data_IF_999772260715
#
_entry.id   IF_999772260715
#
_cell.length_a   1.000
_cell.length_b   1.000
_cell.length_c   1.000
_cell.angle_alpha   90.00
_cell.angle_beta   90.00
_cell.angle_gamma   90.00
#
_symmetry.space_group_name_H-M   'P 1'
#
loop_
_entity.id
_entity.type
_entity.pdbx_description
1 polymer ?
#
# COMPACT_ATOMS: atom_id res chain seq x y z
N UNK A 1 0.55 -2.59 28.53
CA UNK A 1 1.16 -1.65 27.99
C UNK A 1 -0.18 -1.84 26.45
N UNK A 2 -1.68 -2.77 27.26
CA UNK A 2 -2.67 -2.53 26.23
C UNK A 2 -3.09 -1.01 26.33
N UNK A 3 -3.59 -0.36 25.40
CA UNK A 3 -4.23 0.77 25.65
C UNK A 3 -2.85 2.40 24.87
N UNK A 4 -1.90 1.36 24.83
CA UNK A 4 -0.40 2.86 24.42
C UNK A 4 -0.48 2.80 23.14
N UNK A 5 -0.68 1.31 22.51
CA UNK A 5 -0.21 0.78 21.17
C UNK A 5 -1.47 0.20 20.71
N UNK A 6 -1.85 0.01 19.58
CA UNK A 6 -2.89 -0.70 19.54
C UNK A 6 -2.84 -1.03 17.79
N UNK A 7 -2.95 -2.64 17.41
CA UNK A 7 -3.15 -3.48 15.72
C UNK A 7 -4.09 -2.76 14.97
N UNK A 8 -5.46 -2.67 15.54
CA UNK A 8 -5.92 -1.51 14.56
C UNK A 8 -5.49 -0.38 14.13
N UNK A 9 -5.02 0.35 14.66
CA UNK A 9 -4.33 2.28 14.09
C UNK A 9 -3.34 1.82 12.75
N UNK A 10 -2.11 0.77 13.26
CA UNK A 10 -1.03 0.18 12.18
C UNK A 10 -2.47 -0.58 10.79
N UNK A 11 -2.77 -1.39 11.22
CA UNK A 11 -4.32 -1.92 9.85
C UNK A 11 -4.86 -0.78 9.12
N UNK A 12 -5.50 -0.22 9.46
CA UNK A 12 -6.27 1.17 9.18
C UNK A 12 -4.80 2.23 8.63
N UNK A 13 -3.88 2.43 8.99
CA UNK A 13 -2.77 3.35 7.85
C UNK A 13 -2.33 1.72 6.29
N UNK A 14 -2.23 0.75 7.09
CA UNK A 14 -2.24 -0.28 5.82
C UNK A 14 -3.21 0.26 4.70
N UNK A 15 -4.40 -0.06 4.77
CA UNK A 15 -4.93 -0.51 4.37
C UNK A 15 -5.14 1.06 3.41
N UNK A 16 -5.49 2.39 4.20
CA UNK A 16 -5.09 3.46 3.46
C UNK A 16 -4.06 3.76 2.19
N UNK A 17 -2.57 2.99 2.58
CA UNK A 17 -1.29 3.02 1.82
C UNK A 17 -1.86 1.82 0.04
N UNK A 18 -2.56 1.10 1.18
CA UNK A 18 -3.18 0.35 -0.23
C UNK A 18 -4.36 0.84 -0.72
N UNK A 19 -4.96 1.52 -0.58
CA UNK A 19 -6.67 2.18 -1.08
C UNK A 19 -6.27 3.33 -2.38
N UNK A 20 -7.10 4.18 -2.61
CA UNK A 20 -7.24 4.78 -3.54
C UNK A 20 -6.64 4.68 -5.18
N UNK A 21 -6.94 3.28 -5.58
CA UNK A 21 -6.60 3.02 -6.46
C UNK A 21 -4.92 2.93 -6.58
N UNK A 22 -4.42 2.30 -5.79
CA UNK A 22 -3.39 1.86 -5.69
C UNK A 22 -2.16 2.84 -5.30
N UNK A 23 -2.75 4.38 -5.05
CA UNK A 23 -1.94 5.55 -4.93
C UNK A 23 -0.61 5.13 -4.55
N UNK A 24 -0.54 5.16 -3.57
CA UNK A 24 0.56 5.28 -2.96
C UNK A 24 2.03 3.99 -3.34
N UNK A 25 1.60 2.92 -4.03
CA UNK A 25 2.04 2.20 -5.03
C UNK A 25 3.09 2.71 -6.26
N UNK A 26 1.60 3.19 -7.37
CA UNK A 26 2.03 3.91 -8.30
C UNK A 26 3.05 4.97 -8.53
N UNK A 27 3.00 5.85 -6.89
CA UNK A 27 3.81 7.19 -7.64
C UNK A 27 5.03 6.80 -6.57
N UNK A 28 4.97 5.87 -5.96
CA UNK A 28 6.41 5.40 -4.78
C UNK A 28 7.02 4.05 -5.56
N UNK A 29 6.24 3.04 -6.25
CA UNK A 29 7.26 2.27 -7.20
C UNK A 29 8.54 2.82 -7.51
N UNK A 30 8.60 3.89 -8.55
CA UNK A 30 9.70 4.40 -8.96
C UNK A 30 9.60 6.27 -8.66
N UNK A 31 10.16 6.60 -7.34
CA UNK A 31 10.38 7.80 -7.29
C UNK A 31 11.83 8.40 -7.05
N UNK A 32 12.14 9.28 -8.08
CA UNK A 32 13.53 9.06 -8.34
C UNK A 32 14.47 8.12 -8.76
N UNK A 33 14.18 7.35 -9.40
CA UNK A 33 14.96 6.36 -9.69
C UNK A 33 14.99 4.75 -8.11
N UNK A 34 14.18 5.49 -7.57
CA UNK A 34 13.94 4.55 -6.25
C UNK A 34 12.99 3.77 -5.99
N UNK A 35 12.53 2.50 -5.14
CA UNK A 35 10.94 2.07 -5.08
C UNK A 35 11.16 1.79 -3.71
N UNK A 36 10.30 3.44 -3.26
CA UNK A 36 10.18 3.86 -1.84
C UNK A 36 9.14 3.05 -1.44
N UNK A 37 7.93 2.81 -2.14
CA UNK A 37 7.31 1.36 -2.14
C UNK A 37 7.84 0.48 -1.09
N UNK A 38 8.53 -0.31 -1.65
CA UNK A 38 9.08 -1.43 -0.49
C UNK A 38 9.63 -0.89 0.72
N UNK A 39 9.75 0.28 1.09
CA UNK A 39 10.44 1.33 2.49
C UNK A 39 9.34 1.29 2.68
N UNK A 40 8.28 1.70 2.55
CA UNK A 40 6.71 2.08 3.20
C UNK A 40 6.45 -0.02 3.94
N UNK A 41 6.32 -0.52 2.72
CA UNK A 41 5.99 -2.38 2.96
C UNK A 41 6.99 -1.95 4.08
N UNK A 42 7.98 -2.29 4.73
CA UNK A 42 9.12 -2.75 5.18
C UNK A 42 8.52 -1.66 6.78
N UNK A 43 8.24 -0.75 6.78
CA UNK A 43 8.31 -0.21 7.90
C UNK A 43 6.92 -0.36 8.39
N UNK A 44 5.50 -0.33 7.37
CA UNK A 44 4.44 -1.35 8.42
C UNK A 44 4.67 -2.48 8.57
N UNK A 45 5.51 -3.32 8.22
CA UNK A 45 5.54 -5.11 8.76
C UNK A 45 6.36 -4.98 10.32
N UNK A 46 7.27 -3.85 10.05
CA UNK A 46 7.97 -3.87 11.77
C UNK A 46 7.36 -3.31 12.46
N UNK A 47 6.41 -2.21 12.23
CA UNK A 47 5.36 -1.66 13.09
C UNK A 47 4.74 -2.62 13.56
N UNK A 48 3.98 -3.03 12.94
CA UNK A 48 2.56 -4.42 13.08
C UNK A 48 3.63 -6.02 13.87
N UNK A 49 4.53 -6.32 13.18
CA UNK A 49 5.03 -6.95 14.49
C UNK A 49 5.50 -6.38 16.36
N UNK A 50 6.26 -4.85 15.94
CA UNK A 50 6.32 -4.13 17.43
C UNK A 50 5.09 -4.61 18.30
N UNK A 51 4.13 -3.72 17.41
CA UNK A 51 2.70 -3.65 18.17
C UNK A 51 2.26 -4.72 18.42
N UNK A 52 2.27 -5.55 17.44
CA UNK A 52 1.31 -7.00 18.43
C UNK A 52 2.28 -7.76 19.56
N UNK A 53 3.46 -7.74 19.24
CA UNK A 53 4.12 -7.73 20.38
C UNK A 53 4.21 -7.15 21.69
N UNK A 54 4.36 -5.92 21.57
CA UNK A 54 3.56 -4.87 22.92
C UNK A 54 2.08 -5.11 23.30
N UNK A 55 1.61 -5.65 22.82
CA UNK A 55 -0.14 -6.00 23.13
C UNK A 55 -0.03 -7.18 23.95
N UNK A 56 0.95 -8.04 23.59
CA UNK A 56 0.93 -9.31 24.29
C UNK A 56 1.25 -9.53 25.32
N UNK A 57 3.03 -8.61 25.66
CA UNK A 57 3.75 -8.84 26.49
C UNK A 57 2.80 -9.02 28.05
N UNK A 58 3.71 -10.36 28.85
CA UNK A 58 3.01 -10.22 29.74
C UNK A 58 3.73 -9.39 31.13
N UNK A 59 2.76 -9.13 32.19
CA UNK A 59 3.16 -8.18 33.25
C UNK A 59 5.24 -8.35 33.68
N UNK A 60 5.44 -7.59 33.73
CA UNK A 60 7.01 -7.21 34.12
C UNK A 60 7.58 -8.19 35.40
N UNK A 61 8.42 -9.29 35.06
CA UNK A 61 8.81 -10.40 36.28
C UNK A 61 9.35 -9.27 37.43
N UNK A 62 8.78 -9.91 38.19
CA UNK A 62 9.80 -9.82 39.80
C UNK A 62 11.28 -10.21 39.63
N UNK A 63 11.91 -11.27 39.24
CA UNK A 63 13.28 -11.36 39.17
C UNK A 63 13.70 -10.32 37.90
N UNK A 64 15.05 -9.64 38.52
CA UNK A 64 15.27 -8.70 37.85
C UNK A 64 16.02 -8.71 36.48
N UNK A 65 16.95 -10.40 36.55
CA UNK A 65 17.35 -10.49 35.10
C UNK A 65 16.36 -11.12 34.01
N UNK A 66 15.30 -11.59 34.41
CA UNK A 66 14.04 -11.51 33.61
C UNK A 66 13.94 -10.49 33.06
N UNK A 67 13.38 -9.52 34.16
CA UNK A 67 12.64 -8.16 34.12
C UNK A 67 13.55 -7.38 33.18
N UNK A 68 15.07 -7.16 32.98
CA UNK A 68 16.09 -6.53 32.15
C UNK A 68 15.72 -6.83 30.48
N UNK A 69 15.56 -8.58 30.87
CA UNK A 69 15.58 -8.98 29.05
C UNK A 69 14.10 -8.42 28.89
N UNK A 70 12.77 -8.60 29.57
CA UNK A 70 11.85 -7.45 29.12
C UNK A 70 11.41 -6.01 28.79
N UNK A 71 12.17 -5.61 29.59
CA UNK A 71 12.60 -3.87 29.14
C UNK A 71 13.48 -3.23 27.93
N UNK A 72 14.66 -4.77 27.82
CA UNK A 72 15.53 -5.08 26.35
C UNK A 72 14.67 -5.07 25.41
N UNK A 73 13.88 -6.19 25.85
CA UNK A 73 12.41 -6.11 24.08
C UNK A 73 11.71 -5.16 23.83
N UNK A 74 11.18 -4.18 24.52
CA UNK A 74 10.59 -3.32 25.19
C UNK A 74 10.89 -1.94 24.25
N UNK A 75 12.51 -1.79 24.71
CA UNK A 75 13.20 -0.76 24.16
C UNK A 75 13.78 -1.27 22.56
N UNK A 76 13.63 -2.56 22.46
CA UNK A 76 13.72 -2.52 20.88
C UNK A 76 12.19 -2.21 19.97
N UNK A 77 11.45 -3.24 20.44
CA UNK A 77 10.20 -2.94 19.86
C UNK A 77 10.03 -1.32 20.00
N UNK A 78 9.93 -0.82 20.62
CA UNK A 78 10.28 1.19 20.65
C UNK A 78 11.03 1.56 19.23
N UNK A 79 12.35 0.85 19.25
CA UNK A 79 12.91 1.32 18.40
C UNK A 79 12.69 1.30 16.78
N UNK A 80 12.54 -0.25 16.92
CA UNK A 80 11.68 -0.17 15.35
C UNK A 80 10.43 0.51 14.85
N UNK A 81 9.63 0.72 16.00
CA UNK A 81 8.80 1.93 15.67
C UNK A 81 8.93 3.23 15.05
N UNK A 82 10.09 3.63 16.45
CA UNK A 82 10.37 5.18 16.32
C UNK A 82 11.17 5.33 14.38
N UNK A 83 11.85 4.26 14.13
CA UNK A 83 12.59 3.78 13.03
C UNK A 83 12.05 4.52 11.90
N UNK A 84 10.91 3.15 11.73
CA UNK A 84 9.85 3.22 11.15
C UNK A 84 9.20 4.32 10.79
N UNK A 85 8.82 4.95 11.43
CA UNK A 85 8.08 6.48 11.70
C UNK A 85 8.44 7.85 11.24
N UNK A 86 9.77 7.58 11.83
CA UNK A 86 10.59 8.13 10.86
C UNK A 86 11.37 8.45 9.60
N UNK A 87 11.22 6.90 8.61
CA UNK A 87 11.27 6.67 7.53
C UNK A 87 10.38 6.64 6.95
N UNK A 88 8.84 6.86 7.36
CA UNK A 88 7.58 6.86 7.11
C UNK A 88 8.05 8.66 6.77
N UNK A 89 7.84 9.44 7.47
CA UNK A 89 7.93 10.62 7.70
C UNK A 89 9.27 11.34 6.24
N UNK A 90 9.97 10.90 6.38
CA UNK A 90 10.79 10.94 5.12
C UNK A 90 10.60 10.66 3.71
N UNK A 91 9.32 9.97 3.41
CA UNK A 91 8.77 9.50 2.41
C UNK A 91 7.66 10.44 1.97
N UNK A 92 6.76 10.84 2.99
CA UNK A 92 5.26 11.14 2.86
C UNK A 92 5.53 12.73 3.17
N UNK A 93 6.28 13.19 4.44
CA UNK A 93 6.25 14.31 4.34
C UNK A 93 7.32 15.50 4.69
N UNK A 94 8.95 14.93 4.63
CA UNK A 94 9.85 15.79 4.13
C UNK A 94 10.80 15.10 4.52
N UNK A 95 11.47 14.53 3.24
CA UNK A 95 13.46 14.04 3.16
C UNK A 95 14.25 14.47 3.93
N UNK A 96 14.37 15.59 4.47
CA UNK A 96 14.87 16.83 4.75
C UNK A 96 15.24 16.91 6.61
N UNK A 97 13.97 16.57 7.28
CA UNK A 97 13.85 16.72 8.42
C UNK A 97 13.48 15.14 9.02
N UNK A 98 13.90 15.67 10.50
CA UNK A 98 13.58 14.30 11.21
C UNK A 98 12.75 14.62 12.45
N UNK A 99 11.50 14.04 12.49
CA UNK A 99 10.04 14.53 13.62
C UNK A 99 10.84 14.44 14.77
N UNK A 100 10.49 15.06 15.62
CA UNK A 100 10.44 15.25 16.87
C UNK A 100 11.91 16.04 17.30
N UNK A 101 12.50 16.64 16.16
CA UNK A 101 14.06 17.19 16.38
C UNK A 101 13.71 18.17 17.56
N UNK A 102 14.72 18.28 18.20
CA UNK A 102 14.80 19.36 19.42
C UNK A 102 13.77 19.03 20.74
N UNK A 103 12.95 18.44 20.29
CA UNK A 103 11.77 18.01 21.74
C UNK A 103 12.41 17.27 22.48
N UNK A 104 11.80 18.02 24.06
CA UNK A 104 12.29 17.40 25.07
C UNK A 104 11.38 16.91 26.41
N UNK A 105 10.19 16.61 25.71
CA UNK A 105 8.73 16.11 26.44
C UNK A 105 8.96 15.14 26.70
N UNK A 106 9.21 14.14 26.85
CA UNK A 106 8.74 12.47 27.08
C UNK A 106 9.95 12.11 28.15
N UNK A 107 11.65 12.48 28.26
CA UNK A 107 12.57 12.41 28.99
C UNK A 107 12.66 13.10 30.41
N UNK A 108 11.67 13.39 31.21
CA UNK A 108 12.03 14.31 32.58
C UNK A 108 13.22 14.12 33.25
N UNK A 109 13.45 13.15 33.16
CA UNK A 109 14.76 12.71 34.37
C UNK A 109 16.13 12.27 33.66
N UNK A 110 16.23 13.18 32.74
CA UNK A 110 17.70 12.83 31.49
C UNK A 110 19.25 13.25 32.41
N UNK A 111 19.86 12.04 32.38
CA UNK A 111 21.07 12.40 32.13
C UNK A 111 21.62 13.54 32.19
N UNK A 112 21.73 13.53 30.99
CA UNK A 112 22.26 14.66 29.21
C UNK A 112 21.13 15.62 29.18
N UNK A 113 20.90 16.96 30.09
CA UNK A 113 20.15 17.87 30.21
C UNK A 113 19.78 18.28 28.45
N UNK A 114 21.02 18.45 27.50
CA UNK A 114 20.72 18.90 26.65
C UNK A 114 20.53 17.99 25.58
N UNK A 115 20.70 17.01 25.62
CA UNK A 115 19.84 15.44 24.78
C UNK A 115 18.43 16.12 24.58
N UNK A 116 18.18 16.14 23.16
CA UNK A 116 16.34 15.83 22.37
C UNK A 116 15.96 14.51 23.06
N UNK A 117 14.74 13.99 22.81
CA UNK A 117 14.23 12.89 23.23
C UNK A 117 14.57 11.87 22.40
N UNK A 118 14.99 11.89 20.84
CA UNK A 118 15.16 11.08 20.20
C UNK A 118 16.87 10.85 20.20
N UNK A 119 17.72 11.86 20.75
CA UNK A 119 19.50 11.65 20.90
C UNK A 119 18.99 10.62 22.76
N UNK A 120 18.01 11.00 23.43
CA UNK A 120 18.25 10.56 25.10
C UNK A 120 18.06 9.05 24.55
N UNK A 121 16.88 8.60 23.80
CA UNK A 121 16.32 7.29 23.72
C UNK A 121 17.27 6.86 23.20
N UNK A 122 18.90 7.26 21.98
CA UNK A 122 19.23 6.26 21.62
C UNK A 122 20.47 6.28 22.92
N UNK A 123 21.10 6.92 23.63
CA UNK A 123 21.55 7.02 24.92
C UNK A 123 20.72 5.76 26.06
N UNK A 124 19.09 5.47 26.28
CA UNK A 124 18.55 4.94 26.90
C UNK A 124 18.74 3.35 26.50
N UNK A 125 18.97 3.39 25.10
CA UNK A 125 19.15 2.34 23.74
C UNK A 125 20.37 1.39 24.14
N UNK A 126 21.29 2.34 24.60
CA UNK A 126 22.93 2.13 24.68
C UNK A 126 22.99 1.45 25.87
N UNK A 127 22.70 2.38 26.44
CA UNK A 127 22.91 1.96 27.90
C UNK A 127 22.49 0.79 28.97
N UNK A 128 20.82 0.49 28.36
CA UNK A 128 20.27 -0.76 28.80
C UNK A 128 19.91 -2.15 27.81
N UNK A 129 20.81 -1.96 26.91
CA UNK A 129 20.29 -2.62 25.45
C UNK A 129 21.63 -3.05 25.03
N UNK A 130 22.96 -2.53 25.76
CA UNK A 130 24.43 -2.39 25.01
C UNK A 130 25.65 -2.76 26.34
N UNK A 131 26.60 -3.11 26.22
CA UNK A 131 27.29 -2.97 27.34
C UNK A 131 28.30 -2.09 26.68
N UNK A 132 28.66 -1.52 26.09
CA UNK A 132 29.48 -0.38 25.47
C UNK A 132 28.80 0.89 25.01
N UNK A 133 29.10 1.88 25.99
CA UNK A 133 28.37 3.05 25.37
C UNK A 133 29.53 4.46 25.37
N UNK A 134 29.46 5.49 24.31
CA UNK A 134 29.87 6.55 24.06
C UNK A 134 28.49 7.66 24.18
N UNK A 135 29.07 8.37 25.67
CA UNK A 135 27.93 9.30 25.89
C UNK A 135 28.24 10.47 24.74
N UNK A 136 27.44 11.04 24.02
CA UNK A 136 27.94 11.94 23.18
C UNK A 136 27.99 13.12 23.50
N UNK A 137 28.49 13.75 25.46
CA UNK A 137 28.71 15.22 25.62
C UNK A 137 30.60 14.95 26.73
N UNK A 138 30.61 13.21 26.91
CA UNK A 138 32.00 13.20 27.82
C UNK A 138 33.44 12.87 26.87
N UNK A 139 33.51 12.85 26.04
CA UNK A 139 34.67 12.79 25.46
C UNK A 139 35.42 11.45 25.73
N UNK A 140 34.79 10.76 26.80
CA UNK A 140 35.20 9.54 27.09
C UNK A 140 34.50 8.72 27.36
N UNK A 141 35.13 7.27 26.91
CA UNK A 141 34.10 6.19 26.36
C UNK A 141 33.76 5.37 28.30
N UNK A 142 32.35 5.22 28.61
CA UNK A 142 32.18 4.55 29.75
C UNK A 142 31.24 3.40 29.28
N UNK A 143 31.05 2.15 30.28
CA UNK A 143 30.81 1.06 30.14
C UNK A 143 29.79 0.65 31.12
N UNK A 144 28.51 0.44 30.63
CA UNK A 144 27.44 -0.11 31.48
C UNK A 144 27.57 -0.87 32.30
N UNK A 145 26.75 -1.04 33.30
CA UNK A 145 26.16 -2.08 34.88
C UNK A 145 25.49 -3.42 33.89
N UNK A 146 25.66 -4.02 34.04
CA UNK A 146 24.21 -5.13 34.32
C UNK A 146 23.12 -4.42 34.84
N UNK A 147 21.66 -4.07 34.76
CA UNK A 147 20.44 -3.13 35.04
C UNK A 147 20.04 -3.82 36.30
N UNK A 148 20.00 -2.92 37.05
CA UNK A 148 19.19 -3.68 38.86
C UNK A 148 18.13 -2.63 39.27
N UNK A 149 17.53 -2.76 40.00
CA UNK A 149 16.64 -1.96 41.15
C UNK A 149 17.43 -1.38 42.14
N UNK A 150 17.49 -0.31 41.73
CA UNK A 150 18.12 0.55 43.12
C UNK A 150 17.07 1.05 44.42
N UNK A 151 17.66 1.11 45.34
CA UNK A 151 16.65 1.24 46.64
C UNK A 151 16.59 2.71 46.96
N UNK A 152 17.68 3.52 46.52
CA UNK A 152 17.56 4.55 46.80
C UNK A 152 16.85 5.60 45.67
N UNK A 153 16.38 5.18 44.52
CA UNK A 153 15.43 5.65 43.13
C UNK A 153 14.09 5.53 43.26
N UNK A 154 13.42 6.21 42.86
CA UNK A 154 11.68 5.90 42.56
C UNK A 154 12.27 4.99 40.67
N UNK A 155 13.10 4.94 40.17
CA UNK A 155 13.66 4.29 38.76
C UNK A 155 12.87 2.69 38.64
N UNK A 156 12.54 2.57 37.62
CA UNK A 156 12.29 1.23 37.19
C UNK A 156 13.45 0.40 36.89
N UNK A 157 14.68 0.67 36.72
CA UNK A 157 16.21 0.60 36.29
C UNK A 157 17.23 1.22 36.50
N UNK A 158 17.86 0.75 37.29
CA UNK A 158 19.67 1.71 36.78
C UNK A 158 20.61 1.02 36.71
N UNK A 159 21.57 1.56 35.76
CA UNK A 159 22.82 1.33 35.30
C UNK A 159 23.77 1.97 35.92
N UNK A 160 24.98 1.27 36.35
CA UNK A 160 26.48 2.54 36.30
C UNK A 160 26.99 2.69 35.21
N UNK A 161 27.55 3.87 35.06
CA UNK A 161 28.45 4.21 33.77
C UNK A 161 29.82 4.16 34.36
N UNK A 162 30.50 3.16 33.98
CA UNK A 162 32.06 3.11 34.65
C UNK A 162 32.93 3.66 33.53
N UNK A 163 33.96 5.17 34.53
CA UNK A 163 34.56 5.51 33.27
C UNK A 163 35.45 4.74 33.03
N UNK A 164 36.21 4.78 31.92
CA UNK A 164 37.53 4.43 31.21
C UNK A 164 38.44 5.18 32.01
N UNK A 165 38.59 6.05 31.70
CA UNK A 165 39.12 7.72 32.40
C UNK A 165 39.45 7.29 34.54
N UNK A 166 40.76 7.52 34.23
CA UNK A 166 41.21 7.25 35.96
C UNK A 166 40.92 8.56 36.58
N UNK A 167 40.42 8.29 37.65
CA UNK A 167 40.04 9.78 38.19
C UNK A 167 38.64 10.24 37.77
N UNK A 168 38.09 9.72 36.54
CA UNK A 168 36.79 10.23 36.41
C UNK A 168 35.69 9.89 37.43
N UNK A 169 34.57 10.19 37.54
CA UNK A 169 33.66 9.97 38.71
C UNK A 169 32.87 8.75 37.76
N UNK A 170 32.20 7.84 38.17
CA UNK A 170 30.94 6.99 37.52
C UNK A 170 29.65 7.25 37.85
N UNK A 171 29.47 7.25 36.63
CA UNK A 171 27.68 7.90 36.40
C UNK A 171 26.35 7.42 37.02
N UNK A 172 25.29 7.36 36.90
CA UNK A 172 24.09 6.74 37.31
C UNK A 172 23.10 7.07 36.40
N UNK A 173 22.75 6.04 35.28
CA UNK A 173 21.59 6.39 34.64
C UNK A 173 20.22 5.69 35.00
N UNK A 174 19.12 6.19 35.39
CA UNK A 174 17.75 5.90 35.77
C UNK A 174 16.90 5.75 34.44
N UNK A 175 16.20 4.44 34.16
CA UNK A 175 15.38 4.41 33.43
C UNK A 175 13.64 4.38 34.21
N UNK A 176 12.67 5.13 33.59
CA UNK A 176 11.44 5.05 34.07
C UNK A 176 10.97 4.43 32.88
N UNK A 177 9.61 3.29 32.86
CA UNK A 177 9.09 2.34 32.10
C UNK A 177 8.39 4.02 31.30
N UNK A 178 7.42 4.67 32.55
CA UNK A 178 6.43 5.69 31.85
C UNK A 178 7.27 6.61 31.14
N UNK A 179 8.51 6.80 31.01
CA UNK A 179 8.84 7.66 29.87
C UNK A 179 8.63 7.12 28.64
N UNK A 180 9.42 5.91 29.01
CA UNK A 180 9.45 5.13 27.77
C UNK A 180 7.98 5.06 26.55
N UNK A 181 6.81 4.61 27.62
CA UNK A 181 5.83 4.68 27.27
C UNK A 181 4.78 6.34 26.60
N UNK A 182 5.50 6.83 27.24
CA UNK A 182 5.10 8.48 26.49
C UNK A 182 6.11 8.64 25.32
N UNK A 183 7.01 8.27 25.47
CA UNK A 183 7.84 8.26 23.64
C UNK A 183 7.15 7.21 22.91
N UNK A 184 7.36 6.20 23.03
CA UNK A 184 6.57 5.06 22.35
C UNK A 184 4.97 5.66 21.52
N UNK A 185 4.19 6.46 22.60
CA UNK A 185 2.95 7.04 22.30
C UNK A 185 2.91 8.08 21.82
N UNK A 186 3.25 9.03 21.70
CA UNK A 186 4.02 10.12 20.87
C UNK A 186 4.59 9.82 19.22
N UNK A 187 5.88 8.77 18.95
CA UNK A 187 5.74 8.32 18.19
C UNK A 187 4.38 7.54 17.31
N UNK A 188 4.13 6.62 17.87
CA UNK A 188 2.92 5.91 17.31
C UNK A 188 1.80 6.64 16.58
N UNK A 189 1.46 7.82 17.58
CA UNK A 189 0.40 8.82 17.27
C UNK A 189 0.57 9.65 16.34
N UNK A 190 2.35 9.78 15.70
CA UNK A 190 2.66 10.02 14.44
C UNK A 190 1.74 10.10 13.18
N UNK A 191 1.72 9.01 13.13
CA UNK A 191 1.06 8.14 11.73
C UNK A 191 -0.17 8.83 11.63
N UNK A 192 -0.84 8.87 12.46
CA UNK A 192 -2.24 10.27 12.42
C UNK A 192 -1.55 11.25 11.43
N UNK A 193 -0.80 11.85 11.64
CA UNK A 193 0.27 12.80 10.57
C UNK A 193 0.56 12.83 9.26
N UNK A 194 1.15 11.30 9.46
CA UNK A 194 1.45 10.55 8.26
C UNK A 194 0.03 10.38 7.21
N UNK A 195 -0.90 10.13 8.23
CA UNK A 195 -2.30 9.46 6.96
C UNK A 195 -2.51 10.83 6.53
N UNK A 196 -2.64 11.63 7.47
CA UNK A 196 -3.49 12.97 6.66
C UNK A 196 -2.67 13.62 5.88
N UNK A 197 -1.19 13.29 5.41
CA UNK A 197 -0.45 13.95 4.66
C UNK A 197 -0.69 12.70 3.47
N UNK A 198 -0.71 11.54 3.27
CA UNK A 198 -1.18 10.50 2.38
C UNK A 198 -2.34 11.31 1.99
N UNK A 199 -3.65 10.65 2.52
CA UNK A 199 -4.74 11.87 2.26
C UNK A 199 -4.55 13.04 0.98
N UNK A 200 -4.13 14.62 1.99
CA UNK A 200 -3.67 15.26 1.19
C UNK A 200 -2.75 15.43 0.03
N UNK A 201 -2.02 14.73 -0.01
CA UNK A 201 -1.33 14.03 -1.37
C UNK A 201 -1.63 13.47 -2.15
N UNK A 202 -2.81 12.46 -2.12
CA UNK A 202 -3.47 11.91 -3.21
C UNK A 202 -4.83 13.18 -3.79
N UNK A 203 -5.64 13.61 -3.02
CA UNK A 203 -6.29 15.21 -3.67
C UNK A 203 -5.56 16.19 -4.49
N UNK A 204 -4.01 16.18 -3.61
CA UNK A 204 -3.25 17.18 -4.40
C UNK A 204 -2.92 16.64 -5.53
N UNK A 205 -2.96 15.05 -6.01
CA UNK A 205 -2.65 14.73 -7.25
C UNK A 205 -3.98 14.18 -8.15
N UNK A 206 -5.10 14.10 -7.59
CA UNK A 206 -6.43 14.10 -8.34
C UNK A 206 -6.37 15.38 -8.53
N UNK A 207 -5.96 16.73 -8.19
CA UNK A 207 -6.70 18.37 -8.38
C UNK A 207 -5.48 18.53 -9.48
N UNK A 208 -4.66 18.14 -9.82
CA UNK A 208 -3.38 18.72 -10.58
C UNK A 208 -3.80 17.44 -12.07
N UNK A 209 -4.11 16.31 -11.29
CA UNK A 209 -4.35 15.39 -13.43
C UNK A 209 -5.77 15.54 -14.15
N UNK A 210 -6.42 15.74 -12.89
CA UNK A 210 -8.02 16.62 -13.51
C UNK A 210 -7.97 18.06 -14.48
N UNK A 211 -7.36 18.75 -14.27
CA UNK A 211 -6.83 19.56 -15.16
C UNK A 211 -6.07 19.75 -16.07
N UNK A 212 -5.65 18.17 -16.54
CA UNK A 212 -4.98 18.06 -17.45
C UNK A 212 -6.13 17.27 -18.27
N UNK A 213 -6.36 18.21 -19.50
CA UNK A 213 -7.30 17.78 -20.56
C UNK A 213 -7.31 16.58 -21.29
N UNK A 214 -8.11 15.19 -21.58
CA UNK A 214 -7.74 14.19 -22.10
C UNK A 214 -8.11 14.84 -23.73
N UNK A 215 -7.28 14.33 -24.54
CA UNK A 215 -7.57 14.40 -26.29
C UNK A 215 -9.13 13.86 -26.91
N UNK A 216 -9.67 14.49 -27.50
CA UNK A 216 -11.20 14.07 -28.00
C UNK A 216 -10.33 13.67 -29.13
N UNK A 217 -10.99 12.76 -29.81
CA UNK A 217 -10.95 12.06 -31.05
C UNK A 217 -12.34 11.68 -31.60
N UNK A 218 -12.41 11.61 -32.83
CA UNK A 218 -14.13 11.93 -33.48
C UNK A 218 -14.22 10.06 -33.80
N UNK A 219 -12.84 9.28 -34.13
CA UNK A 219 -13.15 8.24 -34.33
C UNK A 219 -13.30 7.26 -32.99
N UNK A 220 -14.11 6.08 -32.20
CA UNK A 220 -13.87 5.89 -31.08
C UNK A 220 -12.63 5.23 -30.99
N UNK A 221 -12.52 4.13 -31.80
CA UNK A 221 -11.16 3.36 -31.52
C UNK A 221 -9.90 4.53 -31.32
N UNK A 222 -9.73 5.29 -32.32
CA UNK A 222 -8.73 6.07 -31.64
C UNK A 222 -9.00 6.91 -30.70
N UNK A 223 -10.10 7.29 -29.66
CA UNK A 223 -10.29 7.46 -28.29
C UNK A 223 -10.21 6.88 -27.65
N UNK A 224 -10.29 5.13 -27.98
CA UNK A 224 -10.00 4.19 -27.05
C UNK A 224 -8.36 3.90 -26.68
N UNK A 225 -7.81 4.00 -27.41
CA UNK A 225 -6.60 4.54 -27.52
C UNK A 225 -5.65 5.22 -26.77
N UNK A 226 -6.53 6.65 -26.86
CA UNK A 226 -5.75 7.82 -25.99
C UNK A 226 -6.76 7.41 -24.49
N UNK A 227 -7.63 6.87 -24.62
CA UNK A 227 -8.07 6.79 -23.14
C UNK A 227 -7.07 5.09 -22.03
N UNK A 228 -6.40 4.48 -22.96
CA UNK A 228 -5.90 3.60 -22.61
C UNK A 228 -4.17 4.12 -22.28
N UNK A 229 -4.07 4.71 -22.46
CA UNK A 229 -2.60 5.72 -22.60
C UNK A 229 -2.61 6.46 -20.93
N UNK A 230 -4.15 7.42 -21.33
CA UNK A 230 -4.94 7.96 -20.14
C UNK A 230 -4.79 7.25 -18.97
N UNK A 231 -5.60 6.04 -19.17
CA UNK A 231 -5.71 4.84 -17.58
C UNK A 231 -4.23 4.35 -17.18
N UNK A 232 -3.15 3.97 -17.63
CA UNK A 232 -1.87 4.08 -17.36
C UNK A 232 -1.19 5.13 -16.84
N UNK A 233 -1.49 6.46 -16.53
CA UNK A 233 -1.04 8.00 -15.93
C UNK A 233 -1.80 8.05 -14.98
N UNK A 234 -2.74 7.72 -15.24
CA UNK A 234 -4.50 8.21 -13.89
C UNK A 234 -4.01 6.97 -13.66
N UNK A 235 -3.36 6.26 -12.58
CA UNK A 235 -2.81 5.77 -11.31
C UNK A 235 -2.89 3.61 -11.89
N UNK A 236 -3.51 3.29 -13.19
CA UNK A 236 -2.94 2.20 -14.25
C UNK A 236 -3.84 1.47 -13.23
N UNK A 237 -5.21 1.62 -13.15
CA UNK A 237 -6.10 0.86 -12.31
C UNK A 237 -6.80 -0.29 -13.10
N UNK A 238 -6.84 -1.30 -12.78
CA UNK A 238 -6.35 -3.09 -13.22
C UNK A 238 -8.29 -3.18 -14.15
N UNK A 239 -9.09 -2.47 -13.32
CA UNK A 239 -10.52 -2.61 -13.92
C UNK A 239 -11.34 -1.50 -15.40
N UNK A 240 -10.65 -0.18 -15.22
CA UNK A 240 -10.58 0.30 -16.12
C UNK A 240 -9.93 0.53 -17.73
N UNK A 241 -8.86 -0.30 -17.00
CA UNK A 241 -7.48 -0.95 -18.13
C UNK A 241 -8.71 -1.85 -18.58
N UNK A 242 -8.74 -3.04 -18.45
CA UNK A 242 -9.55 -4.70 -18.81
C UNK A 242 -10.61 -3.76 -19.32
N UNK A 243 -11.55 -3.04 -18.74
CA UNK A 243 -12.61 -2.43 -19.66
C UNK A 243 -12.84 -1.70 -21.63
N UNK A 244 -11.39 -0.71 -21.02
CA UNK A 244 -10.66 -0.20 -22.41
C UNK A 244 -10.21 -1.41 -23.32
N UNK A 245 -9.49 -2.33 -22.92
CA UNK A 245 -8.90 -3.30 -23.09
C UNK A 245 -10.00 -4.28 -24.01
N UNK A 246 -10.93 -4.42 -23.82
CA UNK A 246 -12.22 -5.11 -23.87
C UNK A 246 -12.68 -3.97 -24.92
N UNK A 247 -13.05 -2.96 -24.84
CA UNK A 247 -13.81 -2.07 -25.98
C UNK A 247 -12.66 -1.81 -27.26
N UNK A 248 -11.25 -1.91 -27.12
CA UNK A 248 -10.58 -1.63 -28.10
C UNK A 248 -10.52 -3.19 -28.78
N UNK A 249 -10.99 -4.16 -28.46
CA UNK A 249 -11.19 -5.46 -28.90
C UNK A 249 -12.40 -5.25 -29.90
N UNK A 250 -13.56 -5.10 -29.42
CA UNK A 250 -14.55 -4.72 -29.96
C UNK A 250 -14.60 -3.97 -31.21
N UNK A 251 -13.83 -2.93 -31.31
CA UNK A 251 -13.74 -1.74 -32.02
C UNK A 251 -13.17 -1.96 -33.09
N UNK A 252 -12.06 -2.82 -32.69
CA UNK A 252 -10.59 -3.33 -34.33
C UNK A 252 -11.39 -4.48 -34.70
N UNK A 253 -12.23 -5.24 -34.27
CA UNK A 253 -12.81 -6.63 -34.66
C UNK A 253 -13.51 -6.12 -36.29
N UNK A 254 -12.79 -6.70 -37.58
CA UNK A 254 -13.03 -6.62 -38.76
C UNK A 254 -14.51 -7.43 -39.02
N UNK A 255 -15.50 -7.19 -39.15
CA UNK A 255 -16.90 -8.42 -39.69
C UNK A 255 -16.58 -7.78 -40.71
N UNK A 256 -16.74 -9.18 -41.44
CA UNK A 256 -17.12 -9.63 -43.23
C UNK A 256 -18.23 -10.46 -43.50
N UNK A 257 -19.44 -10.84 -42.12
CA UNK A 257 -20.37 -10.96 -42.97
C UNK A 257 -21.36 -10.06 -42.71
N UNK A 258 -22.34 -9.75 -43.33
CA UNK A 258 -22.75 -8.83 -44.28
C UNK A 258 -23.99 -8.99 -43.21
N UNK A 259 -24.58 -10.27 -42.68
CA UNK A 259 -26.38 -10.19 -41.98
C UNK A 259 -25.55 -9.86 -40.27
N UNK A 260 -24.13 -10.05 -39.78
CA UNK A 260 -23.78 -9.40 -38.43
C UNK A 260 -22.69 -8.17 -38.58
N UNK A 261 -22.51 -7.50 -39.60
CA UNK A 261 -22.38 -6.60 -39.75
C UNK A 261 -23.30 -5.10 -39.16
N UNK A 262 -24.83 -5.41 -39.10
CA UNK A 262 -25.55 -4.26 -38.95
C UNK A 262 -25.87 -4.36 -37.64
N UNK A 263 -25.78 -5.64 -36.99
CA UNK A 263 -26.00 -6.45 -35.63
C UNK A 263 -24.52 -5.88 -34.58
N UNK A 264 -23.40 -5.96 -34.99
CA UNK A 264 -21.60 -5.05 -34.96
C UNK A 264 -21.64 -4.01 -34.78
N UNK A 265 -22.37 -3.28 -35.39
CA UNK A 265 -22.59 -1.36 -35.73
C UNK A 265 -23.49 -1.65 -34.27
N UNK A 266 -24.63 -1.87 -34.83
CA UNK A 266 -26.19 -1.42 -33.51
C UNK A 266 -25.02 -1.69 -32.03
N UNK A 267 -24.43 -2.56 -32.07
CA UNK A 267 -23.58 -3.01 -30.39
C UNK A 267 -22.54 -1.78 -30.65
N UNK A 268 -21.55 -1.70 -31.28
CA UNK A 268 -20.44 -0.78 -31.26
C UNK A 268 -21.16 1.01 -30.61
N UNK A 269 -22.68 0.48 -31.62
CA UNK A 269 -23.01 2.27 -31.53
C UNK A 269 -23.50 2.32 -29.93
N UNK A 270 -24.37 1.36 -29.23
CA UNK A 270 -25.11 1.04 -28.40
C UNK A 270 -23.60 1.10 -26.52
N UNK A 271 -22.45 1.08 -27.38
CA UNK A 271 -21.07 1.35 -26.27
C UNK A 271 -20.55 2.76 -26.03
N UNK A 272 -21.06 3.48 -26.99
CA UNK A 272 -20.47 4.83 -27.34
C UNK A 272 -20.51 5.48 -26.22
N UNK A 273 -21.49 5.83 -24.92
CA UNK A 273 -21.68 6.16 -23.69
C UNK A 273 -21.09 5.83 -22.61
N UNK A 274 -20.62 3.86 -22.62
CA UNK A 274 -19.53 4.17 -21.59
C UNK A 274 -17.96 4.62 -22.26
N UNK A 275 -17.78 4.61 -23.54
CA UNK A 275 -16.58 5.48 -24.02
C UNK A 275 -16.40 6.67 -23.35
N UNK A 276 -17.60 7.59 -23.33
CA UNK A 276 -17.46 8.65 -22.90
C UNK A 276 -17.49 8.91 -21.19
N UNK A 277 -18.39 8.03 -20.54
CA UNK A 277 -18.28 7.74 -18.77
C UNK A 277 -16.65 7.31 -18.84
N UNK A 278 -15.94 6.15 -19.22
CA UNK A 278 -14.46 6.56 -18.89
C UNK A 278 -13.72 7.69 -19.21
N UNK A 279 -14.12 8.33 -20.52
CA UNK A 279 -13.47 9.46 -20.66
C UNK A 279 -13.61 10.72 -19.16
N UNK A 280 -15.29 10.84 -18.61
CA UNK A 280 -15.12 11.75 -18.03
C UNK A 280 -14.66 11.58 -16.53
N UNK A 281 -14.72 10.09 -16.41
CA UNK A 281 -14.34 9.25 -14.99
C UNK A 281 -12.84 9.69 -14.67
N UNK A 282 -12.43 9.30 -15.97
CA UNK A 282 -10.65 9.45 -15.76
C UNK A 282 -10.05 11.10 -15.59
N UNK A 283 -10.86 11.64 -16.76
CA UNK A 283 -10.79 13.41 -16.55
C UNK A 283 -11.18 13.95 -15.24
N UNK A 284 -11.73 13.20 -14.26
CA UNK A 284 -12.37 13.70 -12.74
C UNK A 284 -11.45 12.79 -11.46
N UNK A 285 -11.07 12.29 -11.90
CA UNK A 285 -10.10 11.13 -11.07
C UNK A 285 -10.56 10.45 -10.17
N UNK A 286 -12.12 10.06 -10.99
CA UNK A 286 -12.94 9.24 -10.35
C UNK A 286 -13.26 8.00 -10.80
N UNK A 287 -12.42 7.28 -10.20
CA UNK A 287 -12.50 6.11 -10.23
C UNK A 287 -13.29 5.48 -9.67
N UNK A 288 -14.35 5.03 -10.80
CA UNK A 288 -15.78 4.15 -9.45
C UNK A 288 -16.10 3.27 -10.43
N UNK A 289 -17.39 1.80 -10.56
CA UNK A 289 -17.76 0.96 -11.03
C UNK A 289 -18.45 1.77 -12.40
N UNK A 290 -18.33 1.52 -13.60
CA UNK A 290 -18.87 2.23 -14.74
C UNK A 290 -20.64 2.19 -14.66
N UNK A 291 -21.29 2.86 -14.73
CA UNK A 291 -22.97 2.92 -14.90
C UNK A 291 -23.32 2.01 -15.86
N UNK A 292 -22.78 2.44 -16.89
CA UNK A 292 -22.72 1.92 -18.18
C UNK A 292 -22.46 0.39 -18.90
N UNK A 293 -21.80 -0.25 -18.04
CA UNK A 293 -20.67 -1.65 -18.25
C UNK A 293 -21.74 -2.19 -17.85
N UNK A 294 -22.91 -2.55 -17.59
CA UNK A 294 -24.06 -3.35 -17.76
C UNK A 294 -24.06 -4.28 -19.18
N UNK A 295 -23.72 -3.28 -20.17
CA UNK A 295 -23.84 -3.62 -21.97
C UNK A 295 -22.82 -4.50 -21.91
N UNK A 296 -21.47 -4.00 -21.23
CA UNK A 296 -20.54 -5.39 -21.38
C UNK A 296 -20.61 -6.70 -20.58
N UNK A 297 -21.41 -6.72 -19.68
CA UNK A 297 -21.45 -7.87 -19.37
C UNK A 297 -22.96 -8.43 -18.97
N UNK A 298 -23.81 -8.04 -19.93
CA UNK A 298 -25.32 -8.99 -19.97
C UNK A 298 -25.46 -10.59 -19.61
N UNK A 299 -26.27 -10.87 -18.56
CA UNK A 299 -25.71 -11.80 -17.77
C UNK A 299 -27.36 -12.50 -18.44
N UNK A 300 -27.73 -12.94 -19.71
CA UNK A 300 -28.45 -13.87 -20.06
C UNK A 300 -28.41 -14.91 -19.95
N UNK A 301 -29.90 -15.86 -20.15
CA UNK A 301 -29.70 -17.37 -19.40
C UNK A 301 -28.62 -18.19 -20.09
N UNK A 302 -28.43 -17.63 -21.30
CA UNK A 302 -27.21 -18.26 -22.47
C UNK A 302 -25.98 -18.42 -21.80
N UNK A 303 -25.66 -17.07 -20.98
CA UNK A 303 -24.52 -16.77 -20.08
C UNK A 303 -24.34 -17.96 -18.85
N UNK A 304 -25.63 -18.54 -18.19
CA UNK A 304 -25.51 -19.47 -17.26
C UNK A 304 -25.40 -20.76 -18.14
N UNK A 305 -26.00 -21.14 -19.07
CA UNK A 305 -25.73 -22.57 -19.79
C UNK A 305 -24.53 -22.82 -20.51
N UNK A 306 -23.68 -21.37 -21.07
CA UNK A 306 -22.32 -21.67 -21.83
C UNK A 306 -21.19 -21.43 -20.06
N UNK A 307 -21.47 -21.28 -19.12
CA UNK A 307 -20.48 -21.03 -18.16
C UNK A 307 -19.24 -21.10 -18.27
N UNK A 308 -19.11 -23.02 -18.48
CA UNK A 308 -17.86 -23.71 -18.77
C UNK A 308 -17.17 -22.95 -19.84
N UNK A 309 -17.86 -22.87 -21.05
CA UNK A 309 -17.48 -22.65 -22.72
C UNK A 309 -17.15 -20.97 -22.33
N UNK A 310 -17.63 -20.23 -21.83
CA UNK A 310 -17.44 -18.83 -21.60
C UNK A 310 -16.29 -18.72 -20.56
N UNK A 311 -16.23 -19.20 -19.99
CA UNK A 311 -14.29 -19.65 -18.73
C UNK A 311 -13.51 -19.43 -19.73
N UNK A 312 -13.51 -20.84 -20.15
CA UNK A 312 -12.36 -21.30 -21.19
C UNK A 312 -12.42 -20.51 -21.94
N UNK A 313 -12.90 -19.54 -22.54
CA UNK A 313 -13.11 -18.51 -24.03
C UNK A 313 -12.26 -17.63 -23.79
N UNK A 314 -13.01 -16.82 -22.63
CA UNK A 314 -12.03 -15.80 -21.58
C UNK A 314 -10.83 -16.48 -21.45
N UNK A 315 -10.45 -17.09 -20.71
CA UNK A 315 -9.00 -17.86 -20.84
C UNK A 315 -8.54 -17.58 -21.68
N UNK A 316 -8.54 -18.23 -22.88
CA UNK A 316 -7.92 -18.38 -24.33
C UNK A 316 -7.70 -16.85 -24.92
N UNK A 317 -8.46 -16.36 -24.79
CA UNK A 317 -8.66 -14.58 -25.40
C UNK A 317 -7.28 -14.19 -24.75
N UNK A 318 -7.71 -13.95 -22.89
CA UNK A 318 -6.95 -12.85 -23.21
C UNK A 318 -5.36 -13.69 -22.57
N UNK A 319 -5.26 -14.85 -22.38
CA UNK A 319 -3.89 -15.14 -22.34
C UNK A 319 -3.29 -15.35 -23.95
N UNK A 320 -4.02 -15.73 -24.84
CA UNK A 320 -3.36 -15.93 -26.20
C UNK A 320 -2.61 -17.26 -26.08
N UNK A 321 -2.70 -18.03 -25.03
CA UNK A 321 -2.33 -19.36 -25.39
C UNK A 321 -3.07 -20.45 -26.41
N UNK A 322 -2.82 -21.21 -26.80
CA UNK A 322 -3.19 -22.35 -27.56
C UNK A 322 -3.83 -22.98 -26.20
N UNK A 323 -5.31 -23.63 -26.72
CA UNK A 323 -6.23 -24.54 -26.25
C UNK A 323 -6.57 -25.52 -27.50
N UNK A 324 -6.30 -26.67 -26.49
CA UNK A 324 -6.56 -28.27 -27.57
C UNK A 324 -8.07 -28.17 -27.60
N UNK A 325 -8.89 -27.53 -26.66
CA UNK A 325 -10.35 -27.89 -26.77
C UNK A 325 -11.39 -26.53 -27.55
N UNK A 326 -10.26 -25.77 -28.01
CA UNK A 326 -11.00 -24.58 -28.89
C UNK A 326 -12.31 -24.72 -29.81
N UNK A 327 -11.88 -25.86 -30.66
CA UNK A 327 -12.93 -26.28 -31.69
C UNK A 327 -14.02 -26.48 -30.74
N UNK A 328 -13.95 -27.52 -29.78
CA UNK A 328 -15.63 -28.42 -28.91
C UNK A 328 -15.78 -26.82 -28.00
N UNK A 329 -15.21 -25.74 -27.76
CA UNK A 329 -16.17 -24.68 -27.30
C UNK A 329 -16.95 -23.63 -28.45
N UNK A 330 -15.89 -23.73 -29.75
CA UNK A 330 -16.93 -23.39 -31.26
C UNK A 330 -17.82 -24.37 -31.20
N UNK A 331 -18.07 -24.95 -31.34
CA UNK A 331 -18.90 -26.17 -31.87
C UNK A 331 -20.08 -25.54 -31.26
N UNK A 332 -20.25 -25.93 -29.68
CA UNK A 332 -20.86 -25.65 -28.34
C UNK A 332 -21.75 -24.16 -28.75
N UNK A 333 -20.88 -23.08 -28.94
CA UNK A 333 -21.51 -21.59 -28.90
C UNK A 333 -22.29 -21.65 -30.21
N UNK A 334 -21.96 -22.55 -31.73
CA UNK A 334 -22.39 -22.69 -32.65
C UNK A 334 -23.62 -23.15 -32.69
N UNK A 335 -23.72 -24.63 -31.96
CA UNK A 335 -24.88 -25.56 -31.51
C UNK A 335 -26.17 -24.63 -31.32
N UNK A 336 -25.89 -23.66 -29.62
CA UNK A 336 -26.90 -23.17 -29.02
C UNK A 336 -27.32 -22.03 -29.78
N UNK A 337 -26.93 -21.31 -30.89
CA UNK A 337 -26.75 -20.28 -31.38
C UNK A 337 -27.52 -20.20 -33.02
N UNK A 338 -28.00 -21.92 -33.09
CA UNK A 338 -28.10 -22.50 -34.78
C UNK A 338 -27.35 -21.79 -35.56
N UNK A 339 -25.83 -21.68 -35.52
CA UNK A 339 -24.87 -21.43 -36.32
C UNK A 339 -25.15 -19.98 -36.66
N UNK A 340 -25.69 -18.96 -35.57
CA UNK A 340 -26.28 -17.57 -36.88
C UNK A 340 -25.01 -16.72 -36.30
N UNK A 341 -24.13 -16.84 -35.18
CA UNK A 341 -22.79 -16.59 -35.34
C UNK A 341 -21.26 -17.16 -36.01
N UNK A 342 -21.14 -18.29 -36.61
CA UNK A 342 -20.48 -18.85 -37.18
C UNK A 342 -19.30 -19.05 -36.64
N UNK A 343 -18.78 -19.06 -35.50
CA UNK A 343 -17.61 -19.66 -34.34
C UNK A 343 -16.60 -19.77 -35.26
N UNK A 344 -15.38 -19.93 -35.54
CA UNK A 344 -14.40 -20.82 -35.87
C UNK A 344 -12.74 -20.34 -35.84
N UNK A 345 -12.41 -21.24 -35.59
CA UNK A 345 -10.84 -20.98 -35.68
C UNK A 345 -9.95 -20.34 -36.69
N UNK A 346 -10.63 -20.22 -38.21
CA UNK A 346 -10.00 -19.36 -38.73
C UNK A 346 -10.39 -17.22 -38.73
N UNK A 347 -11.39 -17.25 -37.45
CA UNK A 347 -12.03 -15.83 -37.01
C UNK A 347 -10.59 -15.40 -36.03
N UNK A 348 -10.45 -13.76 -36.57
CA UNK A 348 -9.45 -13.19 -35.42
C UNK A 348 -9.68 -13.60 -34.03
N UNK A 349 -9.16 -12.84 -32.86
CA UNK A 349 -9.36 -13.51 -31.61
C UNK A 349 -10.75 -12.13 -31.82
N UNK A 350 -10.41 -10.98 -32.07
CA UNK A 350 -11.04 -9.46 -32.17
C UNK A 350 -12.55 -10.09 -32.31
N UNK A 351 -12.55 -10.12 -33.50
CA UNK A 351 -13.86 -11.09 -34.55
C UNK A 351 -14.60 -11.97 -33.74
N UNK A 352 -13.74 -12.78 -32.84
CA UNK A 352 -14.58 -14.35 -31.66
C UNK A 352 -15.14 -13.16 -30.75
N UNK A 353 -14.29 -12.26 -30.25
CA UNK A 353 -14.69 -11.78 -28.84
C UNK A 353 -15.84 -10.87 -29.09
N UNK A 354 -15.89 -10.05 -30.21
CA UNK A 354 -16.96 -9.57 -30.71
C UNK A 354 -18.42 -10.50 -30.93
N UNK A 355 -18.08 -11.58 -31.77
CA UNK A 355 -18.95 -12.24 -31.99
C UNK A 355 -19.64 -12.76 -30.58
N UNK A 356 -19.07 -13.24 -29.66
CA UNK A 356 -19.11 -13.74 -27.89
C UNK A 356 -19.95 -12.41 -27.72
N UNK A 357 -19.62 -11.27 -27.46
CA UNK A 357 -20.47 -10.37 -26.97
C UNK A 357 -21.77 -10.09 -27.40
N UNK A 358 -21.89 -9.88 -28.75
CA UNK A 358 -23.51 -10.15 -29.57
C UNK A 358 -24.32 -11.32 -29.60
N UNK A 359 -23.51 -12.23 -29.07
CA UNK A 359 -24.15 -13.29 -28.75
C UNK A 359 -25.24 -13.25 -27.28
N UNK A 360 -24.12 -12.56 -26.23
CA UNK A 360 -24.80 -12.76 -24.71
C UNK A 360 -25.86 -11.72 -24.92
N UNK A 361 -25.78 -10.50 -25.72
CA UNK A 361 -26.63 -9.15 -25.42
C UNK A 361 -27.56 -9.78 -26.71
N UNK A 362 -27.55 -10.29 -27.57
CA UNK A 362 -28.82 -10.84 -28.48
C UNK A 362 -30.07 -12.01 -27.47
#
# INVERSE_FOLDING_TARGET
>A
MKNIVNDCKISDFRDLVNSNSKFVYQIYKDKGGKNLFHLVCSCMDWISVSVRHLENVAEFDSNIDVKCMQVYSLISSIDLISESVTQLHRVFVNEKTVPFKNEKSCFRNRLIENEDDNTYFTTLRACFGAHSVSLNQSGSKRFASWPFKSRLTSADLTVHLYSREVNEQDLTLNLYINELLEFLATRYDYLDVITTRIQSLFEEYRIELSKQLIEIKSDPLEQLYVLRSESDKRLDNDYYRGEIDDLIMIFEAKVNDAELTALAEDYKNSLLPTIEEIKSNLQSMSIIDLKTASDLRSRSELSRELSYELSKFYSWIYSGRYDPMLDYYFERLNAVTEGKFKFSESDTRNLTFLKVKLMLTA
#
